data_IF_567671960322
#
_entry.id   IF_567671960322
#
_cell.length_a   1.000
_cell.length_b   1.000
_cell.length_c   1.000
_cell.angle_alpha   90.00
_cell.angle_beta   90.00
_cell.angle_gamma   90.00
#
_symmetry.space_group_name_H-M   'P 1'
#
loop_
_entity.id
_entity.type
_entity.pdbx_description
1 polymer ?
#
# COMPACT_ATOMS: atom_id res chain seq x y z
N UNK A 1 -41.22 5.91 7.31
CA UNK A 1 -41.41 7.29 7.97
C UNK A 1 -41.02 8.69 6.40
N UNK A 2 -42.01 9.03 6.62
CA UNK A 2 -42.07 10.22 5.20
C UNK A 2 -40.92 11.62 6.17
N UNK A 3 -39.93 11.72 5.17
CA UNK A 3 -38.85 12.57 5.22
C UNK A 3 -39.88 13.44 5.54
N UNK A 4 -39.12 14.78 6.41
CA UNK A 4 -39.73 16.19 6.45
C UNK A 4 -39.17 16.79 5.21
N UNK A 5 -37.87 16.79 5.69
CA UNK A 5 -36.80 17.26 4.61
C UNK A 5 -35.70 16.51 3.99
N UNK A 6 -35.29 16.83 2.98
CA UNK A 6 -34.03 16.27 2.13
C UNK A 6 -33.15 17.24 1.40
N UNK A 7 -31.34 16.91 1.66
CA UNK A 7 -31.11 17.71 0.42
C UNK A 7 -30.25 16.57 -0.26
N UNK A 8 -29.96 17.24 -1.54
CA UNK A 8 -29.84 16.54 -3.06
C UNK A 8 -28.03 17.43 -2.85
N UNK A 9 -27.18 16.42 -2.83
CA UNK A 9 -25.97 16.60 -3.37
C UNK A 9 -25.64 16.80 -4.45
N UNK A 10 -24.76 17.19 -5.48
CA UNK A 10 -24.36 16.78 -6.80
C UNK A 10 -24.21 15.46 -6.87
N UNK A 11 -24.02 15.02 -7.63
CA UNK A 11 -24.16 13.58 -8.37
C UNK A 11 -22.13 13.38 -8.67
N UNK A 12 -21.72 15.06 -9.25
CA UNK A 12 -20.06 15.38 -9.32
C UNK A 12 -19.82 16.18 -8.37
N UNK A 13 -18.13 16.04 -8.65
CA UNK A 13 -17.24 16.95 -8.08
C UNK A 13 -17.00 18.29 -8.83
N UNK A 14 -17.19 18.00 -10.17
CA UNK A 14 -16.80 19.16 -11.36
C UNK A 14 -18.00 19.81 -11.77
N UNK A 15 -19.06 20.05 -11.13
CA UNK A 15 -20.42 20.46 -12.08
C UNK A 15 -20.10 22.31 -11.83
N UNK A 16 -20.16 22.50 -13.10
CA UNK A 16 -20.10 24.01 -13.43
C UNK A 16 -21.43 24.15 -14.29
N UNK A 17 -21.46 25.95 -14.65
CA UNK A 17 -22.83 26.03 -14.68
C UNK A 17 -22.58 25.99 -16.25
N UNK A 18 -23.67 26.20 -17.08
CA UNK A 18 -23.69 26.34 -18.39
C UNK A 18 -22.42 27.70 -19.31
N UNK A 19 -23.28 28.47 -18.81
CA UNK A 19 -22.59 30.21 -18.96
C UNK A 19 -21.29 29.94 -18.77
N UNK A 20 -20.58 29.45 -17.66
CA UNK A 20 -19.17 29.24 -17.13
C UNK A 20 -18.43 28.29 -17.81
N UNK A 21 -19.16 27.13 -17.89
CA UNK A 21 -18.36 26.51 -19.21
C UNK A 21 -17.90 26.82 -20.70
N UNK A 22 -19.40 28.13 -20.77
CA UNK A 22 -19.17 28.29 -22.46
C UNK A 22 -18.23 29.68 -22.28
N UNK A 23 -17.91 30.15 -21.31
CA UNK A 23 -16.55 31.46 -21.17
C UNK A 23 -15.32 30.60 -20.78
N UNK A 24 -15.07 29.49 -20.20
CA UNK A 24 -13.80 28.36 -19.97
C UNK A 24 -13.44 28.42 -21.00
N UNK A 25 -14.67 27.95 -22.46
CA UNK A 25 -13.90 27.06 -23.44
C UNK A 25 -13.63 28.22 -24.24
N UNK A 26 -13.87 29.34 -24.22
CA UNK A 26 -12.86 30.70 -24.90
C UNK A 26 -11.96 30.87 -24.21
N UNK A 27 -11.82 31.13 -22.98
CA UNK A 27 -10.57 31.34 -22.61
C UNK A 27 -9.45 29.95 -22.74
N UNK A 28 -9.45 28.74 -22.74
CA UNK A 28 -9.05 27.65 -23.50
C UNK A 28 -8.51 27.33 -24.96
N UNK A 29 -9.33 28.08 -25.71
CA UNK A 29 -9.21 28.50 -26.95
C UNK A 29 -8.11 29.48 -27.07
N UNK A 30 -8.33 30.95 -26.40
CA UNK A 30 -7.42 31.79 -26.17
C UNK A 30 -5.44 31.54 -25.68
N UNK A 31 -5.70 30.43 -25.23
CA UNK A 31 -4.75 29.67 -24.02
C UNK A 31 -4.13 28.74 -25.54
N UNK A 32 -5.17 27.84 -25.94
CA UNK A 32 -4.47 27.01 -27.04
C UNK A 32 -3.56 27.50 -27.92
N UNK A 33 -4.12 28.73 -28.57
CA UNK A 33 -3.54 29.99 -29.69
C UNK A 33 -2.45 30.09 -29.83
N UNK A 34 -2.16 30.83 -28.36
CA UNK A 34 -0.58 31.48 -27.91
C UNK A 34 0.19 29.95 -28.06
N UNK A 35 -0.03 28.85 -27.12
CA UNK A 35 0.91 28.14 -27.00
C UNK A 35 1.05 27.09 -28.47
N UNK A 36 0.00 26.69 -29.27
CA UNK A 36 0.67 26.38 -30.51
C UNK A 36 1.75 27.33 -31.38
N UNK A 37 0.96 28.48 -31.35
CA UNK A 37 2.06 29.82 -31.95
C UNK A 37 3.43 29.73 -31.51
N UNK A 38 3.52 29.54 -29.78
CA UNK A 38 4.65 29.28 -29.34
C UNK A 38 5.65 27.90 -29.88
N UNK A 39 4.70 27.04 -29.72
CA UNK A 39 5.94 25.81 -30.32
C UNK A 39 5.92 26.13 -31.71
N UNK A 40 5.28 26.31 -32.64
CA UNK A 40 5.75 26.67 -34.20
C UNK A 40 6.85 27.71 -33.84
N UNK A 41 7.25 28.74 -33.06
CA UNK A 41 8.01 29.63 -33.32
C UNK A 41 9.15 29.10 -32.42
N UNK A 42 9.26 27.59 -31.93
CA UNK A 42 10.52 27.10 -31.68
C UNK A 42 10.62 25.91 -32.33
N UNK A 43 10.04 26.10 -33.81
CA UNK A 43 10.22 24.55 -34.65
C UNK A 43 9.67 23.25 -33.69
N UNK A 44 8.71 23.48 -32.87
CA UNK A 44 8.14 22.00 -32.56
C UNK A 44 6.77 22.17 -33.11
N UNK A 45 6.81 21.74 -34.71
CA UNK A 45 5.61 21.73 -35.42
C UNK A 45 4.84 20.24 -34.96
N UNK A 46 5.57 19.17 -34.29
CA UNK A 46 4.93 17.58 -33.95
C UNK A 46 4.09 18.74 -32.52
N UNK A 47 4.71 18.90 -31.44
CA UNK A 47 4.07 19.15 -30.48
C UNK A 47 2.82 20.27 -30.45
N UNK A 48 3.23 21.00 -31.34
CA UNK A 48 2.02 22.18 -31.81
C UNK A 48 1.11 21.31 -32.49
N UNK A 49 0.83 20.32 -33.21
CA UNK A 49 0.04 19.47 -34.04
C UNK A 49 -1.01 18.99 -32.89
N UNK A 50 -0.20 17.94 -32.13
CA UNK A 50 -0.56 17.44 -31.23
C UNK A 50 -1.15 18.23 -30.41
N UNK A 51 -1.65 18.83 -29.66
CA UNK A 51 -1.70 19.64 -28.49
C UNK A 51 -3.07 20.55 -29.12
N UNK A 52 -3.09 20.79 -30.33
CA UNK A 52 -3.68 21.49 -31.16
C UNK A 52 -4.95 20.29 -31.32
N UNK A 53 -4.59 18.92 -31.74
CA UNK A 53 -5.89 18.13 -32.55
C UNK A 53 -6.54 17.31 -30.89
N UNK A 54 -5.19 17.51 -30.14
CA UNK A 54 -6.34 16.69 -28.68
C UNK A 54 -6.99 17.79 -27.90
N UNK A 55 -6.62 19.11 -28.04
CA UNK A 55 -7.71 20.01 -27.33
C UNK A 55 -8.87 20.45 -27.62
N UNK A 56 -8.80 20.87 -29.21
CA UNK A 56 -9.71 20.94 -29.93
C UNK A 56 -10.57 19.61 -29.97
N UNK A 57 -10.52 18.76 -30.04
CA UNK A 57 -11.71 17.46 -29.46
C UNK A 57 -12.07 17.70 -28.09
N UNK A 58 -11.29 17.63 -27.47
CA UNK A 58 -11.50 18.03 -25.66
C UNK A 58 -12.84 19.53 -25.64
N UNK A 59 -12.59 19.99 -26.51
CA UNK A 59 -13.53 21.68 -26.76
C UNK A 59 -14.54 20.91 -27.17
N UNK A 60 -14.41 20.52 -28.40
CA UNK A 60 -15.71 19.79 -29.29
C UNK A 60 -16.54 19.18 -27.94
N UNK A 61 -16.03 18.05 -27.72
CA UNK A 61 -16.77 16.99 -26.06
C UNK A 61 -17.43 18.33 -25.08
N UNK A 62 -16.72 19.15 -24.63
CA UNK A 62 -17.44 20.42 -24.16
C UNK A 62 -18.37 20.82 -24.38
N UNK A 63 -18.39 21.13 -25.09
CA UNK A 63 -19.75 22.04 -26.40
C UNK A 63 -20.75 21.01 -26.55
N UNK A 64 -21.03 19.81 -26.82
CA UNK A 64 -22.02 18.41 -27.07
C UNK A 64 -22.35 18.02 -25.81
N UNK A 65 -21.41 17.54 -25.01
CA UNK A 65 -21.61 16.55 -24.09
C UNK A 65 -21.88 17.28 -22.46
N UNK A 66 -20.63 18.58 -22.21
CA UNK A 66 -20.59 19.51 -21.05
C UNK A 66 -19.69 18.85 -20.26
N UNK A 67 -18.93 17.68 -20.92
CA UNK A 67 -18.11 16.93 -20.46
C UNK A 67 -16.92 16.16 -21.50
N UNK A 68 -15.43 16.54 -21.20
CA UNK A 68 -14.92 15.88 -21.66
C UNK A 68 -13.57 14.53 -20.77
N UNK A 69 -13.45 13.23 -21.44
CA UNK A 69 -12.21 12.78 -20.68
C UNK A 69 -11.14 13.21 -20.08
N UNK A 70 -10.73 13.45 -18.90
CA UNK A 70 -9.71 14.49 -18.38
C UNK A 70 -10.10 15.81 -18.26
N UNK A 71 -11.52 16.03 -18.04
CA UNK A 71 -11.82 17.48 -17.97
C UNK A 71 -11.16 17.78 -16.75
N UNK A 72 -10.39 17.31 -15.70
CA UNK A 72 -9.65 18.05 -14.92
C UNK A 72 -8.71 18.71 -14.88
N UNK A 73 -7.84 18.32 -16.40
CA UNK A 73 -7.03 19.10 -16.28
C UNK A 73 -7.70 20.74 -16.95
N UNK A 74 -8.31 21.04 -17.30
CA UNK A 74 -9.09 22.24 -17.29
C UNK A 74 -9.69 22.88 -16.03
N UNK A 75 -9.72 22.24 -15.02
CA UNK A 75 -10.03 23.04 -13.51
C UNK A 75 -9.80 24.22 -13.52
N UNK A 76 -8.55 24.61 -14.02
CA UNK A 76 -8.33 25.82 -13.26
C UNK A 76 -9.57 26.98 -14.25
N UNK A 77 -10.25 26.63 -15.38
CA UNK A 77 -10.55 27.49 -16.06
C UNK A 77 -12.32 27.07 -15.28
N UNK A 78 -12.96 26.17 -15.13
CA UNK A 78 -13.91 25.63 -14.42
C UNK A 78 -14.00 26.23 -12.91
N UNK A 79 -13.27 26.22 -12.42
CA UNK A 79 -13.42 26.92 -10.68
C UNK A 79 -13.20 28.26 -11.12
N UNK A 80 -12.50 28.99 -12.10
CA UNK A 80 -12.39 30.30 -12.30
C UNK A 80 -11.40 30.90 -11.40
N UNK A 81 -10.54 30.02 -11.45
CA UNK A 81 -9.27 30.36 -10.50
C UNK A 81 -8.17 31.00 -11.18
N UNK A 82 -7.55 31.98 -10.34
CA UNK A 82 -5.94 32.61 -11.43
C UNK A 82 -5.05 31.83 -11.36
N UNK A 83 -4.26 31.82 -12.47
CA UNK A 83 -2.85 30.87 -13.06
C UNK A 83 -2.15 30.78 -11.63
N UNK A 84 -1.68 29.34 -11.14
CA UNK A 84 -0.87 29.57 -10.10
C UNK A 84 -1.43 29.24 -8.51
N UNK A 85 -2.35 29.68 -8.85
CA UNK A 85 -3.43 30.16 -7.24
C UNK A 85 -3.89 28.78 -6.73
N UNK A 86 -3.89 28.30 -5.37
CA UNK A 86 -3.95 27.11 -4.75
C UNK A 86 -5.22 26.52 -5.31
N UNK A 87 -5.27 24.95 -5.09
CA UNK A 87 -6.40 24.06 -5.96
C UNK A 87 -7.04 23.91 -4.27
N UNK A 88 -8.44 23.68 -5.14
CA UNK A 88 -9.59 23.36 -3.76
C UNK A 88 -9.52 22.11 -3.76
N UNK A 89 -9.15 21.64 -2.23
CA UNK A 89 -9.26 20.20 -1.93
C UNK A 89 -10.12 19.40 -0.42
N UNK A 90 -9.79 18.65 0.17
CA UNK A 90 -10.86 18.04 1.04
C UNK A 90 -10.74 19.13 1.99
N UNK A 91 -9.80 19.36 2.97
CA UNK A 91 -9.56 20.09 3.43
C UNK A 91 -10.37 21.82 3.49
N UNK A 92 -10.98 22.25 2.65
CA UNK A 92 -11.25 23.50 2.44
C UNK A 92 -13.13 22.90 1.76
N UNK A 93 -13.48 21.74 2.69
CA UNK A 93 -14.64 21.44 2.95
C UNK A 93 -15.39 21.42 4.13
N UNK A 94 -13.97 21.32 4.93
CA UNK A 94 -14.02 21.72 6.74
C UNK A 94 -14.41 22.96 6.92
N UNK A 95 -15.15 23.25 7.90
CA UNK A 95 -14.80 24.49 8.97
C UNK A 95 -13.68 25.04 9.35
N UNK A 96 -13.69 26.18 9.77
CA UNK A 96 -12.08 26.77 9.81
C UNK A 96 -11.45 25.71 11.15
N UNK A 97 -12.18 25.61 12.27
CA UNK A 97 -11.72 25.03 13.18
C UNK A 97 -11.68 23.67 13.02
N UNK A 98 -11.48 22.78 12.22
CA UNK A 98 -11.18 21.73 12.21
C UNK A 98 -9.80 21.13 12.85
N UNK A 99 -9.93 19.94 13.31
CA UNK A 99 -8.91 19.12 13.95
C UNK A 99 -8.11 18.09 12.74
N UNK A 100 -6.69 18.18 12.49
CA UNK A 100 -6.18 17.00 11.71
C UNK A 100 -5.17 16.17 12.63
N UNK A 101 -5.48 15.14 12.54
CA UNK A 101 -4.85 14.11 12.73
C UNK A 101 -4.07 13.78 11.69
N UNK A 102 -2.41 13.51 11.93
CA UNK A 102 -1.78 12.52 10.85
C UNK A 102 -1.02 11.49 11.44
N UNK A 103 -1.85 10.36 11.05
CA UNK A 103 -1.06 8.92 11.30
C UNK A 103 0.26 8.76 10.84
N UNK A 104 1.36 7.68 11.33
CA UNK A 104 2.97 7.62 10.58
C UNK A 104 2.88 9.40 10.65
N UNK A 105 3.22 10.04 11.07
CA UNK A 105 3.44 11.34 10.54
C UNK A 105 4.74 11.52 9.89
N UNK A 106 5.92 11.07 10.50
CA UNK A 106 7.75 10.76 9.67
C UNK A 106 7.31 10.19 8.82
N UNK A 107 6.21 9.88 8.18
CA UNK A 107 6.27 9.41 6.77
C UNK A 107 5.08 10.09 5.93
N UNK A 108 3.57 10.51 6.46
CA UNK A 108 3.19 11.29 6.10
C UNK A 108 3.41 12.93 5.67
N UNK A 109 4.42 12.98 6.20
CA UNK A 109 4.76 14.44 6.30
C UNK A 109 5.33 14.63 5.08
N UNK A 110 6.35 13.93 5.03
CA UNK A 110 7.35 13.89 3.98
C UNK A 110 6.65 13.41 2.25
N UNK A 111 5.50 12.24 2.83
CA UNK A 111 4.89 12.22 1.30
C UNK A 111 3.98 12.88 0.91
N UNK A 112 3.13 13.71 2.14
CA UNK A 112 2.25 15.51 1.40
C UNK A 112 3.32 16.26 0.83
N UNK A 113 4.60 16.46 1.37
CA UNK A 113 5.46 17.89 0.90
C UNK A 113 5.87 16.93 -0.84
N UNK A 114 6.23 15.77 -0.67
CA UNK A 114 6.68 15.21 -2.27
C UNK A 114 5.86 14.88 -3.18
N UNK A 115 4.73 14.82 -2.99
CA UNK A 115 2.82 15.04 -3.93
C UNK A 115 3.31 16.25 -5.07
N UNK A 116 3.69 17.04 -4.70
CA UNK A 116 3.71 18.35 -5.48
C UNK A 116 4.45 18.57 -6.54
N UNK A 117 6.00 18.33 -5.90
CA UNK A 117 6.93 18.15 -6.79
C UNK A 117 7.11 16.45 -7.87
N UNK A 118 6.36 16.11 -7.46
CA UNK A 118 6.12 14.62 -8.49
C UNK A 118 5.46 14.84 -9.29
N UNK A 119 3.81 15.28 -9.09
CA UNK A 119 3.18 15.56 -10.34
C UNK A 119 3.34 16.52 -11.35
N UNK A 120 4.34 17.84 -10.92
CA UNK A 120 4.90 18.68 -11.58
C UNK A 120 5.44 18.28 -11.93
N UNK A 121 6.38 17.59 -11.98
CA UNK A 121 7.86 16.98 -12.98
C UNK A 121 6.75 16.47 -14.19
N UNK A 122 6.00 15.02 -13.73
CA UNK A 122 5.48 14.47 -14.24
C UNK A 122 4.50 15.05 -15.33
N UNK A 123 4.16 16.38 -15.01
CA UNK A 123 2.81 17.46 -15.84
C UNK A 123 3.78 18.33 -16.70
N UNK A 124 5.01 18.73 -16.23
CA UNK A 124 5.91 19.55 -17.29
C UNK A 124 6.43 18.77 -18.65
N UNK A 125 6.68 17.47 -18.26
CA UNK A 125 6.96 16.64 -19.44
C UNK A 125 5.47 16.73 -20.60
N UNK A 126 4.82 16.32 -19.92
CA UNK A 126 3.60 16.79 -20.72
C UNK A 126 3.14 17.45 -21.64
N UNK A 127 3.38 18.87 -21.15
CA UNK A 127 3.41 19.95 -21.22
C UNK A 127 4.10 20.41 -22.14
N UNK A 128 5.81 20.22 -22.38
CA UNK A 128 6.55 20.28 -22.59
C UNK A 128 6.74 19.44 -24.09
N UNK A 129 6.18 18.44 -24.33
CA UNK A 129 5.73 17.63 -25.06
C UNK A 129 4.04 17.93 -25.85
N UNK A 130 3.77 18.78 -25.35
CA UNK A 130 2.51 18.95 -26.36
C UNK A 130 1.03 17.86 -26.20
N UNK A 131 0.97 17.70 -25.13
CA UNK A 131 0.12 16.65 -24.98
C UNK A 131 -1.15 17.37 -23.78
N UNK A 132 -0.63 18.88 -23.01
CA UNK A 132 -1.57 18.97 -22.10
C UNK A 132 -1.04 20.48 -22.84
N UNK A 133 -2.23 21.51 -22.03
CA UNK A 133 -1.94 22.95 -22.22
C UNK A 133 -1.09 23.55 -20.86
N UNK A 134 -0.27 24.30 -20.23
CA UNK A 134 0.28 24.91 -19.43
C UNK A 134 -0.59 24.83 -18.14
N UNK A 135 -1.85 25.17 -18.47
CA UNK A 135 -2.77 25.34 -17.46
C UNK A 135 -2.96 23.72 -16.82
N UNK A 136 -2.81 22.87 -16.87
CA UNK A 136 -2.83 21.79 -16.93
C UNK A 136 -2.08 21.84 -15.61
N UNK A 137 -0.92 22.08 -15.12
CA UNK A 137 0.12 22.54 -14.04
C UNK A 137 -0.85 23.31 -12.89
N UNK A 138 -1.88 23.83 -13.21
CA UNK A 138 -2.55 24.48 -12.18
C UNK A 138 -3.56 23.27 -11.67
N UNK A 139 -3.70 21.98 -12.44
CA UNK A 139 -4.65 20.68 -11.45
C UNK A 139 -3.66 20.35 -10.62
N UNK A 140 -3.02 20.66 -9.35
CA UNK A 140 -2.30 19.92 -8.64
C UNK A 140 -2.85 19.23 -7.74
N UNK A 141 -1.48 18.45 -6.42
CA UNK A 141 -2.17 18.76 -5.45
C UNK A 141 -1.26 19.84 -4.88
N UNK A 142 -1.74 20.22 -3.50
CA UNK A 142 -1.46 21.51 -2.46
C UNK A 142 0.35 21.59 -2.70
N UNK A 143 1.00 22.41 -2.37
CA UNK A 143 2.27 23.08 -1.87
C UNK A 143 2.52 22.56 -0.49
N UNK A 144 3.51 22.39 -0.09
CA UNK A 144 3.23 22.09 1.39
C UNK A 144 3.12 23.44 2.21
N UNK A 145 3.99 24.66 1.33
CA UNK A 145 2.96 25.85 2.62
C UNK A 145 1.74 26.00 2.06
N UNK A 146 1.34 25.73 1.30
CA UNK A 146 -0.39 25.91 0.88
C UNK A 146 -0.79 24.65 2.47
N UNK A 147 -0.63 23.68 2.32
CA UNK A 147 -0.98 22.84 2.85
C UNK A 147 -1.08 23.09 4.17
N UNK A 148 0.48 23.58 5.18
CA UNK A 148 0.67 24.17 6.37
C UNK A 148 -0.16 25.80 6.49
N UNK A 149 -0.28 26.19 5.83
CA UNK A 149 -1.35 27.54 6.12
C UNK A 149 -3.00 26.89 5.72
N UNK A 150 -3.39 25.99 6.30
CA UNK A 150 -4.69 25.93 6.35
C UNK A 150 -4.58 25.01 7.60
N UNK A 151 -3.27 24.41 8.22
CA UNK A 151 -3.38 23.88 9.58
C UNK A 151 -3.96 24.81 10.56
N UNK A 152 -4.91 24.87 11.13
CA UNK A 152 -5.44 25.15 12.71
C UNK A 152 -4.77 24.29 13.89
N UNK A 153 -5.37 23.20 13.87
CA UNK A 153 -5.34 22.32 15.07
C UNK A 153 -4.49 21.00 14.73
N UNK A 154 -3.33 20.75 15.14
CA UNK A 154 -2.82 19.57 14.25
C UNK A 154 -2.15 18.63 15.26
N UNK A 155 -2.88 17.07 15.23
CA UNK A 155 -1.90 16.11 16.32
C UNK A 155 -1.15 15.15 15.04
N UNK A 156 -0.23 14.91 16.13
CA UNK A 156 1.08 14.17 14.83
C UNK A 156 1.19 12.43 15.76
N UNK A 157 1.00 11.60 15.07
CA UNK A 157 0.72 10.46 15.51
C UNK A 157 2.29 9.85 15.08
N UNK A 158 3.33 9.33 15.93
CA UNK A 158 4.10 8.67 15.57
C UNK A 158 4.81 7.75 16.57
N UNK A 159 5.26 6.76 16.52
CA UNK A 159 6.16 6.24 17.59
C UNK A 159 7.67 6.93 17.49
N UNK A 160 8.31 7.42 16.36
CA UNK A 160 9.01 8.20 15.90
C UNK A 160 9.32 9.55 15.17
N UNK A 161 8.50 10.44 15.66
CA UNK A 161 8.45 11.39 15.06
C UNK A 161 9.53 12.12 14.83
N UNK A 162 9.55 12.74 13.20
CA UNK A 162 11.13 13.01 12.64
C UNK A 162 10.99 14.75 13.17
N UNK A 163 11.98 15.65 12.76
CA UNK A 163 12.34 16.87 13.24
C UNK A 163 11.43 18.28 13.01
N UNK A 164 10.38 17.77 11.56
CA UNK A 164 9.72 18.93 11.74
C UNK A 164 8.22 18.49 12.56
N UNK A 165 8.27 17.37 13.06
CA UNK A 165 6.79 17.19 14.22
C UNK A 165 7.16 17.91 15.41
N UNK A 166 8.63 17.69 15.93
CA UNK A 166 8.94 17.84 16.90
C UNK A 166 9.35 19.30 16.75
N UNK A 167 9.46 20.16 15.80
CA UNK A 167 9.71 21.81 15.75
C UNK A 167 8.28 22.39 15.93
N UNK A 168 6.99 21.74 14.95
CA UNK A 168 5.98 22.58 15.26
C UNK A 168 5.02 22.33 16.77
N UNK A 169 5.66 21.15 17.42
CA UNK A 169 5.48 21.00 18.95
C UNK A 169 5.78 21.86 20.00
N UNK A 170 6.98 22.23 19.36
CA UNK A 170 7.82 23.18 20.26
C UNK A 170 8.55 22.27 21.25
N UNK A 171 8.63 21.08 20.81
CA UNK A 171 9.47 19.61 21.68
C UNK A 171 8.22 19.40 22.60
N UNK A 172 6.75 19.78 22.54
CA UNK A 172 6.20 19.33 23.42
C UNK A 172 5.58 18.18 22.76
N UNK A 173 5.80 16.56 23.70
CA UNK A 173 5.58 15.27 23.19
C UNK A 173 4.80 14.87 24.20
N UNK A 174 3.37 14.34 23.58
CA UNK A 174 2.44 13.51 24.55
C UNK A 174 3.15 11.99 24.70
N UNK A 175 3.95 11.29 25.39
CA UNK A 175 4.19 9.76 25.73
C UNK A 175 2.88 9.35 25.93
N UNK A 176 3.35 8.19 25.28
CA UNK A 176 1.91 6.76 25.38
C UNK A 176 2.97 5.65 25.14
N UNK A 177 3.73 5.19 26.10
CA UNK A 177 4.53 3.68 25.71
C UNK A 177 3.80 2.42 26.50
N UNK A 178 3.04 2.85 27.20
CA UNK A 178 2.28 1.64 28.34
C UNK A 178 1.43 0.82 27.40
N UNK A 179 0.97 0.03 27.18
CA UNK A 179 0.06 -1.03 26.35
C UNK A 179 -0.87 -1.89 27.20
N UNK A 180 -2.47 -1.82 26.77
CA UNK A 180 -3.07 -2.34 27.82
C UNK A 180 -2.81 -4.02 27.97
N UNK A 181 -2.27 -4.91 26.96
CA UNK A 181 -2.22 -6.03 27.18
C UNK A 181 -0.64 -5.97 28.43
N UNK A 182 0.25 -5.06 28.84
CA UNK A 182 1.07 -5.15 29.29
C UNK A 182 2.71 -5.02 28.63
N UNK A 183 2.41 -6.01 27.07
CA UNK A 183 3.13 -6.15 26.31
C UNK A 183 4.21 -5.33 26.63
N UNK A 184 5.60 -5.60 26.41
CA UNK A 184 6.69 -4.79 26.47
C UNK A 184 7.95 -4.76 25.18
N UNK A 185 8.15 -3.46 24.74
CA UNK A 185 9.20 -3.42 23.96
C UNK A 185 10.29 -4.66 24.13
N UNK A 186 10.28 -5.13 22.86
CA UNK A 186 11.49 -6.54 22.82
C UNK A 186 13.06 -6.32 23.50
N UNK A 187 13.29 -7.09 24.15
CA UNK A 187 14.95 -7.24 24.05
C UNK A 187 15.68 -6.97 23.03
N UNK A 188 16.40 -6.50 23.02
CA UNK A 188 17.80 -6.06 21.40
C UNK A 188 19.26 -6.63 22.20
N UNK A 189 19.33 -7.60 20.97
CA UNK A 189 20.69 -8.44 21.38
C UNK A 189 21.57 -8.14 19.78
N UNK A 190 22.86 -7.64 20.21
CA UNK A 190 23.47 -7.60 19.09
C UNK A 190 24.44 -8.45 18.65
N UNK A 191 24.86 -9.12 17.87
CA UNK A 191 25.81 -10.36 17.15
C UNK A 191 26.68 -9.92 16.16
N UNK A 192 27.61 -10.10 16.11
CA UNK A 192 28.52 -9.75 15.13
C UNK A 192 28.57 -10.44 13.76
N UNK A 193 28.78 -9.81 12.20
CA UNK A 193 28.28 -10.33 10.92
C UNK A 193 28.23 -11.52 10.48
N UNK A 194 29.51 -12.05 11.18
CA UNK A 194 30.82 -13.22 9.96
C UNK A 194 30.06 -14.12 10.37
N UNK A 195 29.03 -15.11 10.78
CA UNK A 195 28.54 -15.93 10.69
C UNK A 195 26.89 -15.73 10.89
N UNK A 196 26.76 -14.46 10.37
CA UNK A 196 25.09 -13.95 10.83
C UNK A 196 23.85 -15.01 9.85
N UNK A 197 24.34 -16.11 9.13
CA UNK A 197 23.41 -16.56 8.45
C UNK A 197 22.74 -17.85 9.26
N UNK A 198 24.15 -18.25 9.73
CA UNK A 198 24.25 -19.63 10.29
C UNK A 198 23.79 -19.31 11.97
N UNK A 199 23.87 -18.46 12.65
CA UNK A 199 23.46 -18.10 13.62
C UNK A 199 21.64 -17.76 13.45
N UNK A 200 21.27 -17.14 12.13
CA UNK A 200 20.09 -16.95 12.15
C UNK A 200 19.07 -18.26 12.11
N UNK A 201 19.93 -19.45 11.31
CA UNK A 201 19.64 -20.81 11.05
C UNK A 201 18.93 -21.64 12.41
N UNK A 202 19.65 -20.90 13.06
CA UNK A 202 19.69 -21.95 14.93
C UNK A 202 18.59 -20.67 15.49
N UNK A 203 18.46 -19.81 15.35
CA UNK A 203 17.21 -18.92 15.80
C UNK A 203 15.86 -19.07 15.07
N UNK A 204 15.89 -18.99 14.33
CA UNK A 204 14.53 -19.43 13.07
C UNK A 204 14.25 -21.26 13.75
N UNK A 205 15.06 -21.67 13.82
CA UNK A 205 14.70 -23.05 13.83
C UNK A 205 14.12 -23.54 15.16
N UNK A 206 14.71 -22.55 16.28
CA UNK A 206 14.06 -22.56 17.46
C UNK A 206 12.43 -21.86 17.57
N UNK A 207 12.81 -21.18 16.82
CA UNK A 207 10.99 -20.02 16.86
C UNK A 207 10.26 -20.95 16.23
N UNK A 208 10.53 -21.74 15.07
CA UNK A 208 9.77 -22.56 14.71
C UNK A 208 9.02 -23.75 14.94
N UNK A 209 10.68 -24.39 16.00
CA UNK A 209 9.59 -25.30 16.89
C UNK A 209 8.59 -25.04 17.94
N UNK A 210 8.38 -24.11 18.54
CA UNK A 210 7.88 -23.30 19.54
C UNK A 210 6.53 -22.88 18.31
N UNK A 211 6.38 -22.86 17.22
CA UNK A 211 5.02 -22.75 16.40
C UNK A 211 5.05 -20.90 16.20
N UNK A 212 5.73 -19.98 17.06
CA UNK A 212 6.20 -19.03 15.94
C UNK A 212 6.36 -18.45 14.54
N UNK A 213 6.77 -17.03 14.47
CA UNK A 213 6.84 -16.64 13.62
C UNK A 213 8.16 -15.69 13.11
N UNK A 214 9.01 -16.02 12.45
CA UNK A 214 10.09 -15.03 12.44
C UNK A 214 10.00 -13.80 10.89
N UNK A 215 10.05 -12.42 11.45
CA UNK A 215 11.06 -11.30 10.10
C UNK A 215 12.31 -11.17 10.21
N UNK A 216 12.79 -11.76 8.62
CA UNK A 216 13.78 -11.14 8.34
C UNK A 216 13.99 -9.56 7.98
N UNK A 217 15.18 -8.62 7.87
CA UNK A 217 15.15 -7.28 7.61
C UNK A 217 16.68 -7.96 6.52
N UNK A 218 16.32 -7.37 5.14
CA UNK A 218 18.19 -7.51 4.23
C UNK A 218 18.00 -6.21 3.82
N UNK A 219 19.29 -5.69 3.44
CA UNK A 219 19.50 -4.72 2.59
C UNK A 219 19.46 -4.97 0.89
N UNK A 220 18.76 -5.37 0.43
CA UNK A 220 19.06 -5.77 -0.81
C UNK A 220 17.97 -6.57 -1.02
N UNK A 221 17.22 -6.65 -2.57
CA UNK A 221 16.39 -7.63 -2.96
C UNK A 221 16.87 -9.16 -3.32
N UNK A 222 18.14 -8.89 -3.73
CA UNK A 222 18.95 -10.11 -3.91
C UNK A 222 19.28 -10.86 -2.84
N UNK A 223 19.80 -10.34 -2.07
CA UNK A 223 20.06 -10.95 -0.33
C UNK A 223 18.52 -11.38 0.17
N UNK A 224 17.32 -10.94 -0.09
CA UNK A 224 15.83 -11.46 0.39
C UNK A 224 15.77 -12.47 -0.66
N UNK A 225 15.83 -12.64 -2.01
CA UNK A 225 15.50 -13.64 -2.65
C UNK A 225 16.66 -14.64 -2.20
N UNK A 226 17.28 -14.50 -2.11
CA UNK A 226 18.79 -15.33 -1.99
C UNK A 226 18.36 -16.42 -0.88
N UNK A 227 18.54 -16.00 0.53
CA UNK A 227 18.60 -16.02 1.87
C UNK A 227 16.85 -16.95 1.55
N UNK A 228 15.87 -16.27 1.02
CA UNK A 228 14.92 -17.24 0.62
C UNK A 228 14.94 -18.35 0.47
N UNK A 229 15.42 -18.56 -1.14
CA UNK A 229 15.68 -19.86 -1.74
C UNK A 229 16.77 -20.64 -0.73
N UNK A 230 18.46 -20.55 0.16
CA UNK A 230 18.64 -21.06 0.95
C UNK A 230 18.06 -21.94 2.17
N UNK A 231 16.72 -20.96 2.58
CA UNK A 231 16.19 -21.62 3.34
C UNK A 231 15.63 -22.41 3.13
N UNK A 232 14.59 -22.39 1.54
CA UNK A 232 14.01 -23.30 1.36
C UNK A 232 14.77 -24.71 0.63
N UNK A 233 15.80 -24.85 0.56
CA UNK A 233 16.55 -25.94 0.15
C UNK A 233 16.98 -26.64 1.99
N UNK A 234 17.17 -26.03 2.89
CA UNK A 234 16.82 -26.42 4.30
C UNK A 234 15.50 -27.14 4.74
N UNK A 235 14.87 -26.73 3.82
CA UNK A 235 13.26 -26.94 4.33
C UNK A 235 12.82 -26.19 5.33
N UNK A 236 12.98 -25.50 5.19
CA UNK A 236 12.34 -24.11 6.34
C UNK A 236 11.23 -23.28 5.14
N UNK A 237 10.27 -23.32 6.02
CA UNK A 237 9.35 -22.43 4.89
C UNK A 237 9.16 -21.23 4.79
N UNK A 238 9.59 -20.61 3.74
CA UNK A 238 10.34 -19.19 3.97
C UNK A 238 9.44 -18.25 2.83
N UNK A 239 9.10 -16.93 2.85
CA UNK A 239 8.90 -16.13 1.85
C UNK A 239 9.52 -14.74 1.24
N UNK A 240 9.65 -14.18 0.60
CA UNK A 240 10.22 -12.57 0.64
C UNK A 240 9.24 -11.81 0.33
N UNK A 241 9.34 -10.47 0.76
CA UNK A 241 8.72 -9.65 0.44
C UNK A 241 9.44 -8.10 -0.31
N UNK A 242 9.26 -6.98 -1.30
CA UNK A 242 10.10 -6.02 -2.00
C UNK A 242 9.15 -5.30 -2.65
N UNK A 243 9.36 -4.04 -2.81
CA UNK A 243 8.90 -2.81 -3.36
C UNK A 243 8.23 -3.57 -4.76
N UNK A 244 8.44 -4.23 -5.27
CA UNK A 244 7.43 -4.92 -6.56
C UNK A 244 6.57 -5.80 -6.72
N UNK A 245 6.11 -6.35 -5.71
CA UNK A 245 5.36 -6.78 -5.39
C UNK A 245 4.03 -6.44 -5.50
N UNK A 246 2.61 -6.23 -6.16
CA UNK A 246 1.56 -5.78 -5.95
C UNK A 246 1.13 -5.70 -4.71
N UNK A 247 0.32 -4.58 -4.72
CA UNK A 247 -0.69 -4.51 -2.86
C UNK A 247 -1.25 -5.88 -2.65
N UNK A 248 -1.81 -6.12 -3.06
CA UNK A 248 -3.01 -7.34 -3.08
C UNK A 248 -2.29 -8.68 -2.48
N UNK A 249 -0.96 -8.93 -3.91
CA UNK A 249 -0.14 -10.24 -2.91
C UNK A 249 0.79 -10.12 -2.14
N UNK A 250 0.82 -8.71 -1.49
CA UNK A 250 1.49 -8.63 -0.38
C UNK A 250 0.60 -9.11 1.24
N UNK A 251 -0.67 -8.29 0.75
CA UNK A 251 -1.93 -9.16 1.46
C UNK A 251 -2.54 -9.90 1.74
N UNK A 252 -1.74 -10.95 0.97
CA UNK A 252 -1.67 -12.31 0.93
C UNK A 252 -0.44 -13.11 1.61
N UNK A 253 0.54 -12.76 1.02
CA UNK A 253 2.05 -13.25 2.00
C UNK A 253 1.62 -13.00 3.39
N UNK A 254 1.07 -11.80 3.84
CA UNK A 254 1.31 -11.43 5.15
C UNK A 254 -0.01 -12.20 5.74
N UNK A 255 -1.32 -12.42 5.25
CA UNK A 255 -1.95 -13.51 5.71
C UNK A 255 -1.69 -15.32 5.80
N UNK A 256 -1.08 -15.47 4.84
CA UNK A 256 0.13 -16.97 4.59
C UNK A 256 0.92 -17.06 5.77
N UNK A 257 1.44 -15.90 6.60
CA UNK A 257 2.38 -15.71 7.53
C UNK A 257 1.44 -16.55 8.26
N UNK A 258 1.02 -15.74 8.94
CA UNK A 258 -0.07 -15.64 9.89
C UNK A 258 -0.73 -17.14 10.35
N UNK A 259 -1.44 -17.69 9.02
CA UNK A 259 -1.77 -18.70 9.07
C UNK A 259 -0.93 -19.97 9.23
N UNK A 260 0.22 -19.79 9.20
CA UNK A 260 1.29 -20.55 9.51
C UNK A 260 1.63 -21.26 8.13
N UNK A 261 1.28 -21.08 6.87
CA UNK A 261 1.50 -21.72 5.72
C UNK A 261 2.89 -21.59 5.29
N UNK A 262 3.82 -20.86 5.64
CA UNK A 262 5.37 -20.80 6.15
C UNK A 262 5.42 -20.19 7.60
N UNK A 263 6.88 -20.03 7.81
CA UNK A 263 7.06 -19.98 9.38
C UNK A 263 8.21 -17.78 8.99
N UNK A 264 9.09 -17.90 8.36
CA UNK A 264 9.81 -16.77 8.01
C UNK A 264 9.05 -16.21 6.85
N UNK A 265 9.16 -14.59 7.32
CA UNK A 265 9.19 -13.77 6.31
C UNK A 265 10.61 -12.72 5.53
N UNK A 266 10.80 -13.03 4.36
CA UNK A 266 12.37 -12.03 4.73
C UNK A 266 12.16 -11.19 3.77
N UNK A 267 12.14 -9.85 4.38
CA UNK A 267 12.10 -8.56 3.15
C UNK A 267 12.80 -7.35 3.67
N UNK A 268 12.85 -6.21 2.87
CA UNK A 268 14.27 -5.19 2.62
C UNK A 268 13.70 -4.34 3.43
N UNK A 269 12.01 -4.10 3.26
CA UNK A 269 11.27 -2.64 4.13
C UNK A 269 9.90 -3.27 4.20
N UNK A 270 10.48 -3.97 5.54
CA UNK A 270 9.13 -4.26 6.22
C UNK A 270 8.30 -3.18 7.28
N UNK A 271 8.87 -1.85 6.94
CA UNK A 271 7.88 -0.84 7.50
C UNK A 271 7.00 -0.57 7.29
N UNK A 272 6.16 -0.92 6.36
CA UNK A 272 5.12 -0.28 5.19
C UNK A 272 4.04 -1.07 6.42
N UNK A 273 3.37 0.28 6.64
CA UNK A 273 1.76 0.09 7.65
C UNK A 273 1.03 -1.43 7.30
N UNK A 274 0.54 -1.79 8.63
CA UNK A 274 -0.42 -2.57 8.52
C UNK A 274 -0.22 -4.43 9.28
N UNK A 275 1.38 -4.29 8.85
CA UNK A 275 2.38 -5.51 9.83
C UNK A 275 1.69 -5.59 11.13
N UNK A 276 0.43 -5.74 11.74
CA UNK A 276 0.38 -6.46 12.57
C UNK A 276 0.01 -7.92 12.66
N UNK A 277 1.37 -8.34 13.59
CA UNK A 277 2.01 -9.95 13.50
C UNK A 277 1.89 -10.20 15.01
N UNK A 278 0.96 -10.63 15.71
CA UNK A 278 1.08 -11.33 17.50
C UNK A 278 1.93 -12.32 17.08
N UNK A 279 1.95 -13.12 16.04
CA UNK A 279 2.81 -14.87 15.79
C UNK A 279 4.04 -14.30 15.93
N UNK A 280 4.32 -13.09 15.57
CA UNK A 280 6.26 -13.11 15.35
C UNK A 280 7.11 -12.25 16.71
N UNK A 281 7.52 -14.16 17.12
CA UNK A 281 8.25 -13.36 18.17
C UNK A 281 9.93 -13.55 18.32
N UNK A 282 10.14 -12.92 16.70
CA UNK A 282 11.68 -12.95 16.52
C UNK A 282 11.74 -11.61 14.95
N UNK A 283 12.04 -10.72 15.44
CA UNK A 283 13.08 -9.93 14.14
C UNK A 283 14.01 -9.89 14.16
N UNK A 284 14.54 -9.96 13.36
CA UNK A 284 16.29 -10.13 12.74
C UNK A 284 16.79 -9.36 11.62
N UNK A 285 17.64 -8.61 12.19
CA UNK A 285 18.19 -7.24 10.89
C UNK A 285 19.71 -7.61 10.63
N UNK A 286 19.55 -8.40 9.80
CA UNK A 286 21.03 -8.31 9.30
C UNK A 286 21.50 -7.12 8.44
N UNK A 287 22.82 -7.21 8.63
CA UNK A 287 23.82 -5.50 8.47
C UNK A 287 22.92 -4.45 9.28
N UNK A 288 22.68 -4.38 10.09
CA UNK A 288 22.09 -3.52 10.73
C UNK A 288 22.95 -2.26 10.86
N UNK A 289 24.40 -2.72 11.35
CA UNK A 289 25.58 -1.47 11.34
C UNK A 289 25.73 -0.74 10.22
N UNK A 290 25.19 -1.14 8.52
CA UNK A 290 24.96 -0.25 7.36
C UNK A 290 24.20 0.69 7.45
N UNK A 291 24.75 2.00 7.68
CA UNK A 291 24.11 3.04 7.44
C UNK A 291 23.37 3.34 6.41
N UNK A 292 22.26 4.24 5.98
CA UNK A 292 21.55 4.58 5.29
C UNK A 292 20.21 4.77 5.41
N UNK A 293 18.70 4.57 4.53
CA UNK A 293 17.49 4.83 5.22
C UNK A 293 17.09 3.52 5.85
N UNK A 294 17.55 2.51 5.40
CA UNK A 294 16.86 1.22 5.96
C UNK A 294 17.48 0.88 7.54
N UNK A 295 18.27 1.67 7.73
CA UNK A 295 19.27 1.34 9.10
C UNK A 295 19.47 2.35 9.79
N UNK A 296 18.11 3.69 9.09
CA UNK A 296 18.25 5.15 10.41
C UNK A 296 17.78 4.85 11.45
N UNK A 297 17.66 5.32 12.61
CA UNK A 297 16.94 5.02 14.00
C UNK A 297 15.75 4.99 13.74
N UNK A 298 15.29 5.88 12.90
CA UNK A 298 13.57 5.53 12.92
C UNK A 298 13.21 4.44 11.44
N UNK A 299 13.62 3.74 10.90
CA UNK A 299 13.59 2.59 10.33
C UNK A 299 14.26 1.40 11.40
N UNK A 300 14.91 1.61 12.34
CA UNK A 300 15.77 0.51 13.41
C UNK A 300 14.27 -0.02 14.19
N UNK A 301 13.99 1.70 15.23
CA UNK A 301 12.54 1.50 16.04
C UNK A 301 11.27 0.50 15.51
N UNK A 302 11.00 0.64 14.64
CA UNK A 302 9.80 0.52 13.25
C UNK A 302 10.24 -1.04 13.36
N UNK A 303 10.99 -1.24 12.97
CA UNK A 303 11.42 -2.65 12.60
C UNK A 303 11.01 -3.71 13.76
N UNK A 304 12.06 -3.44 15.22
CA UNK A 304 12.23 -3.84 16.04
C UNK A 304 10.79 -3.60 16.90
N UNK A 305 9.96 -2.75 16.67
CA UNK A 305 8.47 -2.62 16.82
C UNK A 305 7.76 -3.89 16.30
N UNK A 306 7.73 -4.65 15.27
CA UNK A 306 7.13 -5.95 15.49
C UNK A 306 7.54 -6.70 15.85
N UNK A 307 7.96 -6.52 16.75
CA UNK A 307 8.45 -8.09 17.82
C UNK A 307 7.69 -7.69 18.99
N UNK A 308 7.20 -6.53 19.21
CA UNK A 308 6.55 -5.79 21.00
C UNK A 308 5.26 -6.17 20.72
N UNK A 309 4.78 -7.44 19.63
CA UNK A 309 3.45 -7.59 20.06
C UNK A 309 3.37 -8.85 20.61
N UNK A 310 4.15 -9.95 20.44
CA UNK A 310 4.55 -10.85 20.96
C UNK A 310 5.10 -10.94 22.86
N UNK A 311 4.66 -12.19 23.48
CA UNK A 311 4.96 -11.62 25.40
C UNK A 311 6.55 -12.12 24.92
N UNK A 312 7.03 -13.24 24.20
CA UNK A 312 8.06 -13.31 24.16
C UNK A 312 9.29 -12.65 23.08
N UNK A 313 8.57 -11.99 22.59
CA UNK A 313 9.43 -10.90 21.38
C UNK A 313 10.38 -10.26 21.48
N UNK A 314 11.18 -10.93 20.84
CA UNK A 314 12.66 -10.10 20.83
C UNK A 314 13.48 -9.83 19.71
N UNK A 315 14.37 -9.08 19.59
CA UNK A 315 15.10 -8.90 18.19
C UNK A 315 16.90 -9.06 18.17
N UNK A 316 16.89 -9.41 17.33
CA UNK A 316 18.29 -9.60 16.95
C UNK A 316 18.90 -8.74 15.64
N UNK A 317 19.77 -7.62 16.36
CA UNK A 317 21.18 -6.82 15.02
C UNK A 317 22.12 -7.36 14.95
N UNK A 318 22.16 -8.36 13.92
CA UNK A 318 23.78 -8.35 13.27
C UNK A 318 24.50 -7.21 12.77
N UNK A 319 25.60 -7.05 13.49
CA UNK A 319 26.47 -5.47 13.56
C UNK A 319 27.82 -5.92 14.32
N UNK A 320 28.85 -5.67 13.22
CA UNK A 320 30.47 -5.67 13.43
C UNK A 320 30.71 -3.95 14.47
N UNK A 321 29.95 -3.59 14.19
CA UNK A 321 29.83 -1.92 14.94
C UNK A 321 28.65 -1.13 15.22
N UNK A 322 28.54 -0.93 16.94
CA UNK A 322 27.21 -0.51 17.42
C UNK A 322 26.98 1.17 16.69
N UNK A 323 26.69 1.52 15.53
CA UNK A 323 25.80 3.11 14.96
C UNK A 323 25.56 3.87 16.24
N UNK A 324 25.39 5.19 15.84
CA UNK A 324 24.47 5.77 16.52
C UNK A 324 23.32 5.46 16.44
N UNK A 325 22.81 4.66 15.36
CA UNK A 325 21.43 4.77 14.70
C UNK A 325 21.04 3.72 16.11
N UNK A 326 21.90 2.05 16.15
CA UNK A 326 22.04 1.13 17.10
C UNK A 326 21.83 1.60 18.28
N UNK A 327 22.79 2.72 18.99
CA UNK A 327 23.06 3.34 20.33
C UNK A 327 21.43 4.07 20.46
N UNK A 328 20.82 4.38 19.57
CA UNK A 328 19.80 5.14 19.75
C UNK A 328 18.40 4.18 20.04
N UNK A 329 18.73 3.51 19.11
CA UNK A 329 17.51 2.14 19.47
C UNK A 329 17.74 1.72 20.77
N UNK A 330 18.51 1.23 21.03
CA UNK A 330 18.61 0.78 22.26
C UNK A 330 18.75 1.45 23.70
N UNK A 331 18.96 2.87 23.68
CA UNK A 331 18.54 3.79 24.88
C UNK A 331 16.86 4.03 25.07
N UNK A 332 16.54 4.39 23.64
CA UNK A 332 15.07 4.00 23.11
C UNK A 332 14.16 2.83 24.22
N UNK A 333 14.37 1.69 23.72
CA UNK A 333 13.77 0.74 23.68
C UNK A 333 14.43 0.18 25.43
N UNK A 334 15.54 0.60 25.66
CA UNK A 334 15.72 0.32 27.64
C UNK A 334 14.85 1.29 28.18
N UNK A 335 14.44 2.24 27.94
CA UNK A 335 13.55 3.70 28.73
C UNK A 335 12.22 3.35 28.33
N UNK A 336 12.13 2.64 27.52
CA UNK A 336 10.64 2.47 27.38
C UNK A 336 10.04 1.19 27.97
N UNK A 337 11.18 0.32 27.72
CA UNK A 337 10.81 -0.98 28.12
C UNK A 337 10.94 -0.92 30.13
N UNK A 338 11.77 -0.24 30.83
CA UNK A 338 12.06 0.27 32.13
C UNK A 338 10.85 0.83 32.71
N UNK A 339 9.93 1.38 32.16
CA UNK A 339 8.97 1.80 32.11
C UNK A 339 7.20 1.16 32.18
N UNK A 340 7.92 0.59 31.05
CA UNK A 340 6.39 -0.34 30.83
C UNK A 340 6.87 -1.52 31.99
N UNK A 341 7.70 -2.08 32.62
CA UNK A 341 7.78 -2.87 33.60
C UNK A 341 7.57 -2.39 34.70
N UNK A 342 7.88 -1.24 35.23
CA UNK A 342 7.44 -0.74 36.54
C UNK A 342 6.10 -0.58 36.45
N UNK A 343 5.46 -0.24 35.27
CA UNK A 343 3.88 0.31 35.40
C UNK A 343 3.12 -1.12 35.47
N UNK A 344 3.63 -2.24 35.25
CA UNK A 344 3.18 -3.48 35.22
C UNK A 344 2.91 -4.07 36.57
N UNK A 345 4.39 -4.18 37.19
CA UNK A 345 4.81 -4.27 38.94
C UNK A 345 3.75 -3.63 39.46
N UNK A 346 3.80 -2.26 39.17
CA UNK A 346 3.01 -1.41 39.96
C UNK A 346 0.98 -1.64 40.28
N UNK A 347 0.91 -2.18 39.17
CA UNK A 347 -0.46 -2.33 38.75
C UNK A 347 -0.97 -4.01 38.44
N UNK A 348 0.13 -4.93 38.79
CA UNK A 348 -0.14 -6.73 38.56
C UNK A 348 -0.35 -7.55 37.23
N UNK A 349 0.30 -6.36 36.17
CA UNK A 349 -0.42 -6.85 34.58
C UNK A 349 1.20 -7.77 34.12
N UNK A 350 0.21 -9.01 33.88
CA UNK A 350 1.06 -9.89 33.23
C UNK A 350 0.56 -9.64 31.45
N UNK A 351 2.15 -9.61 30.82
CA UNK A 351 1.96 -9.38 29.47
C UNK A 351 1.44 -10.71 28.93
N UNK A 352 0.27 -10.13 28.11
CA UNK A 352 -0.03 -11.43 27.02
C UNK A 352 -0.05 -11.09 25.88
N UNK A 353 0.34 -12.10 24.80
CA UNK A 353 0.39 -11.69 23.25
C UNK A 353 -1.14 -11.83 22.97
N UNK A 354 -1.90 -10.89 22.10
CA UNK A 354 -2.93 -10.59 21.88
C UNK A 354 -3.41 -11.55 20.98
N UNK A 355 -4.42 -12.83 21.46
CA UNK A 355 -4.55 -13.40 20.52
C UNK A 355 -6.09 -13.07 19.82
N UNK A 356 -5.72 -12.44 18.39
CA UNK A 356 -6.33 -12.19 17.73
C UNK A 356 -7.37 -13.77 16.92
N UNK A 357 -8.04 -14.02 17.54
CA UNK A 357 -8.98 -14.85 16.75
C UNK A 357 -8.84 -14.68 15.03
N UNK A 358 -8.49 -15.16 14.66
CA UNK A 358 -8.50 -14.84 12.99
C UNK A 358 -10.32 -14.36 12.08
N UNK A 359 -10.69 -13.38 13.27
CA UNK A 359 -11.68 -12.80 12.85
C UNK A 359 -11.06 -12.34 11.19
N UNK A 360 -11.90 -13.09 10.01
CA UNK A 360 -12.02 -12.82 9.00
C UNK A 360 -12.86 -11.47 8.55
N UNK A 361 -11.94 -10.45 8.86
CA UNK A 361 -12.57 -9.06 8.30
C UNK A 361 -12.39 -8.94 7.16
N UNK A 362 -12.16 -9.92 6.15
CA UNK A 362 -12.81 -10.14 5.18
C UNK A 362 -13.82 -11.11 4.46
N UNK A 363 -14.40 -11.87 5.54
CA UNK A 363 -15.15 -12.90 5.08
C UNK A 363 -16.85 -12.06 5.41
N UNK A 364 -16.65 -10.66 5.59
CA UNK A 364 -18.23 -10.02 5.45
C UNK A 364 -18.10 -9.31 4.08
N UNK A 365 -17.33 -9.34 3.14
CA UNK A 365 -16.94 -8.89 1.64
C UNK A 365 -16.67 -10.27 0.70
N UNK A 366 -16.14 -11.42 1.01
CA UNK A 366 -15.90 -12.62 0.22
C UNK A 366 -15.95 -13.83 1.19
N UNK A 367 -16.82 -13.99 1.08
CA UNK A 367 -17.69 -15.35 1.74
C UNK A 367 -16.82 -16.83 2.03
N UNK A 368 -16.96 -17.32 3.50
CA UNK A 368 -16.31 -18.15 3.67
C UNK A 368 -15.61 -19.56 2.35
N UNK A 369 -14.59 -19.69 2.75
CA UNK A 369 -13.72 -20.71 2.20
C UNK A 369 -11.91 -21.01 2.47
N UNK A 370 -12.14 -21.91 3.25
CA UNK A 370 -11.22 -22.59 3.41
C UNK A 370 -10.86 -23.96 3.43
N UNK A 371 -11.73 -24.63 4.28
CA UNK A 371 -12.05 -25.79 4.60
C UNK A 371 -12.52 -26.66 3.63
N UNK A 372 -13.12 -26.24 2.01
CA UNK A 372 -14.00 -27.06 2.09
C UNK A 372 -13.12 -27.38 0.22
N UNK A 373 -12.27 -26.46 -0.05
CA UNK A 373 -11.40 -26.29 -1.31
C UNK A 373 -10.65 -27.34 -1.71
N UNK A 374 -9.75 -27.93 -1.09
CA UNK A 374 -8.97 -29.23 -1.07
C UNK A 374 -9.54 -30.27 -1.26
N UNK A 375 -10.34 -30.57 -0.56
CA UNK A 375 -11.76 -31.69 -0.85
C UNK A 375 -12.40 -31.62 -2.42
N UNK A 376 -12.80 -30.37 -2.58
CA UNK A 376 -13.38 -30.66 -4.17
C UNK A 376 -12.93 -30.21 -5.14
N UNK A 377 -11.19 -29.85 -4.87
CA UNK A 377 -10.74 -29.59 -6.21
C UNK A 377 -9.74 -31.17 -6.78
N UNK A 378 -9.76 -31.98 -5.83
CA UNK A 378 -9.31 -33.19 -5.76
C UNK A 378 -10.55 -34.29 -6.76
N UNK A 379 -11.97 -33.76 -5.86
CA UNK A 379 -13.09 -34.48 -6.76
C UNK A 379 -13.19 -33.73 -8.17
N UNK A 380 -13.23 -32.43 -8.23
CA UNK A 380 -13.41 -31.55 -9.90
C UNK A 380 -12.64 -32.20 -10.67
N UNK A 381 -11.31 -32.59 -10.36
CA UNK A 381 -10.46 -33.32 -11.02
C UNK A 381 -10.47 -34.61 -11.64
N UNK A 382 -10.95 -35.37 -10.24
CA UNK A 382 -11.07 -37.07 -11.11
C UNK A 382 -12.20 -36.70 -11.63
N UNK A 383 -13.60 -36.01 -11.54
CA UNK A 383 -14.64 -36.03 -12.00
C UNK A 383 -14.05 -35.21 -13.64
N UNK A 384 -13.52 -35.12 -13.93
CA UNK A 384 -12.87 -34.32 -15.49
C UNK A 384 -12.23 -35.16 -16.15
N UNK A 385 -10.96 -35.93 -15.29
CA UNK A 385 -10.51 -37.02 -15.76
C UNK A 385 -11.21 -37.83 -16.52
N UNK A 386 -12.07 -38.80 -15.49
CA UNK A 386 -13.19 -39.77 -15.86
C UNK A 386 -13.49 -39.44 -17.19
N UNK A 387 -14.37 -37.90 -17.30
CA UNK A 387 -15.27 -37.44 -18.23
C UNK A 387 -14.63 -36.99 -19.86
N UNK A 388 -13.42 -36.77 -19.34
CA UNK A 388 -12.00 -36.33 -20.33
C UNK A 388 -11.60 -37.26 -21.20
N UNK A 389 -11.36 -38.87 -20.96
CA UNK A 389 -11.39 -40.25 -21.35
C UNK A 389 -12.42 -40.62 -22.47
N UNK A 390 -13.07 -39.82 -22.62
CA UNK A 390 -13.63 -40.25 -24.23
C UNK A 390 -14.21 -39.31 -24.65
N UNK A 391 -13.88 -37.83 -24.75
CA UNK A 391 -13.32 -36.32 -25.09
C UNK A 391 -12.76 -36.71 -26.31
N UNK A 392 -12.72 -35.92 -27.36
CA UNK A 392 -11.89 -35.79 -28.69
C UNK A 392 -11.24 -34.31 -28.22
N UNK A 393 -10.33 -33.77 -28.56
CA UNK A 393 -9.61 -32.33 -28.37
C UNK A 393 -10.57 -31.29 -28.65
N UNK A 394 -11.28 -31.42 -29.75
CA UNK A 394 -12.32 -30.35 -30.30
C UNK A 394 -13.30 -30.39 -29.58
N UNK A 395 -13.93 -31.50 -28.94
CA UNK A 395 -15.03 -31.50 -27.89
C UNK A 395 -14.54 -30.70 -26.77
N UNK A 396 -13.44 -30.79 -26.26
CA UNK A 396 -12.19 -30.51 -25.08
C UNK A 396 -12.76 -29.12 -25.07
N UNK A 397 -12.35 -28.34 -25.87
CA UNK A 397 -12.44 -27.09 -26.39
C UNK A 397 -13.56 -26.68 -26.30
N UNK A 398 -14.84 -27.34 -27.03
CA UNK A 398 -15.79 -27.08 -26.85
C UNK A 398 -16.65 -26.67 -25.53
N UNK A 399 -16.46 -27.62 -24.45
CA UNK A 399 -17.01 -27.93 -23.25
C UNK A 399 -16.02 -26.62 -22.76
N UNK A 400 -14.70 -26.36 -22.81
CA UNK A 400 -14.74 -25.32 -22.11
C UNK A 400 -15.18 -23.84 -22.06
N UNK A 401 -15.51 -23.57 -23.58
CA UNK A 401 -16.22 -22.54 -24.19
C UNK A 401 -17.51 -22.67 -23.47
N UNK A 402 -18.48 -23.91 -23.23
CA UNK A 402 -19.35 -23.57 -22.80
C UNK A 402 -19.11 -23.60 -21.31
N UNK A 403 -18.48 -23.76 -20.39
CA UNK A 403 -18.16 -23.52 -18.97
C UNK A 403 -18.07 -21.96 -18.77
N UNK A 404 -16.86 -21.61 -20.03
CA UNK A 404 -16.96 -20.24 -19.35
C UNK A 404 -18.16 -19.18 -20.00
N UNK A 405 -18.97 -19.51 -21.00
CA UNK A 405 -20.15 -18.86 -21.09
C UNK A 405 -21.23 -18.89 -19.70
N UNK A 406 -21.21 -20.14 -18.86
CA UNK A 406 -22.03 -20.34 -18.00
C UNK A 406 -21.68 -19.38 -17.15
N UNK A 407 -20.66 -19.49 -16.85
CA UNK A 407 -19.43 -18.80 -15.69
C UNK A 407 -19.65 -17.14 -16.00
N UNK A 408 -19.55 -16.73 -17.06
CA UNK A 408 -20.30 -15.08 -17.54
C UNK A 408 -21.39 -14.67 -16.93
N UNK A 409 -22.08 -15.73 -17.24
CA UNK A 409 -23.52 -15.53 -16.82
C UNK A 409 -23.69 -15.32 -15.66
N UNK A 410 -23.36 -16.36 -14.40
CA UNK A 410 -23.03 -16.72 -13.02
C UNK A 410 -22.83 -15.27 -12.07
N UNK A 411 -21.63 -14.89 -13.21
CA UNK A 411 -21.07 -13.63 -12.40
C UNK A 411 -21.74 -12.96 -13.02
N UNK A 412 -22.65 -12.12 -13.87
CA UNK A 412 -23.95 -11.40 -13.78
C UNK A 412 -24.81 -11.20 -13.37
N UNK A 413 -25.41 -12.20 -12.76
CA UNK A 413 -26.34 -12.79 -11.54
C UNK A 413 -26.22 -12.56 -10.65
N UNK A 414 -24.57 -12.02 -10.03
CA UNK A 414 -23.80 -12.44 -8.94
C UNK A 414 -23.93 -13.22 -7.89
N UNK A 415 -23.90 -14.42 -9.17
CA UNK A 415 -23.74 -15.66 -8.31
C UNK A 415 -22.83 -16.11 -8.55
N UNK A 416 -21.94 -15.53 -7.12
CA UNK A 416 -20.49 -15.83 -7.28
C UNK A 416 -20.04 -17.04 -6.65
N UNK A 417 -20.60 -17.91 -5.71
CA UNK A 417 -20.67 -19.42 -5.66
C UNK A 417 -20.25 -20.38 -6.93
N UNK A 418 -21.45 -20.37 -7.90
CA UNK A 418 -21.30 -20.68 -8.75
C UNK A 418 -20.39 -20.73 -10.08
N UNK A 419 -20.35 -19.23 -10.27
CA UNK A 419 -19.24 -18.42 -11.41
C UNK A 419 -17.73 -19.13 -10.46
N UNK A 420 -17.46 -19.44 -9.16
CA UNK A 420 -16.33 -20.09 -8.87
C UNK A 420 -16.15 -21.78 -8.97
N UNK A 421 -17.55 -22.00 -9.06
CA UNK A 421 -17.83 -23.65 -9.18
C UNK A 421 -17.19 -24.23 -10.60
N UNK A 422 -17.92 -23.08 -11.68
CA UNK A 422 -17.34 -22.97 -13.16
C UNK A 422 -16.33 -22.72 -13.69
N UNK A 423 -15.65 -21.65 -12.97
CA UNK A 423 -14.14 -21.70 -13.09
C UNK A 423 -13.05 -22.78 -12.53
N UNK A 424 -13.46 -23.03 -11.39
CA UNK A 424 -12.32 -24.59 -11.20
C UNK A 424 -13.09 -25.75 -12.06
N UNK A 425 -14.23 -25.79 -12.07
CA UNK A 425 -14.39 -26.80 -13.17
C UNK A 425 -13.44 -26.45 -14.86
N UNK A 426 -13.72 -25.31 -15.05
CA UNK A 426 -12.88 -25.08 -16.65
C UNK A 426 -11.39 -25.03 -16.39
N UNK A 427 -10.57 -24.94 -15.38
CA UNK A 427 -9.48 -24.93 -15.11
C UNK A 427 -8.89 -26.24 -14.82
N UNK A 428 -9.72 -27.43 -14.86
CA UNK A 428 -9.61 -29.13 -14.89
C UNK A 428 -9.42 -29.34 -16.30
N UNK A 429 -10.27 -28.73 -17.10
CA UNK A 429 -10.54 -29.23 -18.25
C UNK A 429 -9.33 -28.53 -18.78
N UNK A 430 -8.86 -28.04 -19.10
CA UNK A 430 -7.64 -26.25 -19.67
C UNK A 430 -6.44 -27.12 -18.90
N UNK A 431 -6.29 -27.70 -17.64
CA UNK A 431 -4.94 -28.87 -17.44
C UNK A 431 -4.76 -30.15 -18.55
N UNK A 432 -6.19 -30.71 -18.96
CA UNK A 432 -6.27 -31.87 -19.60
C UNK A 432 -6.16 -31.62 -20.83
N UNK A 433 -6.18 -30.10 -21.29
CA UNK A 433 -5.83 -29.85 -23.09
C UNK A 433 -4.65 -29.46 -22.66
N UNK A 434 -3.89 -29.15 -21.93
CA UNK A 434 -2.51 -29.21 -22.16
C UNK A 434 -1.94 -30.40 -21.72
N UNK A 435 -2.14 -31.07 -21.51
CA UNK A 435 -1.53 -32.39 -21.17
C UNK A 435 -1.40 -33.41 -22.83
N UNK A 436 -2.32 -33.13 -23.42
CA UNK A 436 -3.04 -33.66 -24.42
C UNK A 436 -1.50 -33.07 -26.24
N UNK A 437 -0.73 -34.45 -26.48
CA UNK A 437 0.35 -33.91 -27.54
C UNK A 437 -0.88 -33.92 -28.62
N UNK A 438 -0.22 -32.73 -29.48
CA UNK A 438 -1.15 -32.09 -30.66
C UNK A 438 -1.01 -33.21 -31.97
#
# INVERSE_FOLDING_TARGET
>A
EELRDYTLYPANLFVTRREALNQSIIEIQDDLVKQVQYFEAQGMYLEANRLKERTEFDLEMMRELGYCSGIENYSRYLSRRQPGSRPYCLLDYFPEDFLLVIDESHVTIPQIRGMYHGDRSRKFTLVEHGFRLPSALDNRPQQFDEFTSLLNQSIYMSATPAEYELEMSGGVVVEQIVRPTGLLDPPLDVRPCGNQVDDLLEEVDEEVKKGNRVLVTTLTKRMAEELTRYLGELRIRARYIHSDIAALDRVDIIRDLREGRFDVLVGVNLLREGLDLPEVALVAILDADKEGFLRSTQALIQTAGRAARHAEGRVILYADKITDAIRKLQEETEYRRAKQIAYNEEHGIVPQSVRRESRNIFESALGHRANSYEEFEERVQVAAEEAAEYLSTEELKKKINSIRKEMEVAAKELNFIEAARLRDEMFAYQALLKERPV
#
